data_IF_831066367209
#
_entry.id   IF_831066367209
#
_cell.length_a   1.000
_cell.length_b   1.000
_cell.length_c   1.000
_cell.angle_alpha   90.00
_cell.angle_beta   90.00
_cell.angle_gamma   90.00
#
_symmetry.space_group_name_H-M   'P 1'
#
loop_
_entity.id
_entity.type
_entity.pdbx_description
1 polymer ?
#
# COMPACT_ATOMS: atom_id res chain seq x y z
N UNK A 1 -7.23 7.42 -24.10
CA UNK A 1 -6.36 6.57 -23.22
C UNK A 1 -6.53 5.72 -22.52
N UNK A 2 -6.86 4.66 -23.27
CA UNK A 2 -7.36 3.35 -22.80
C UNK A 2 -7.30 2.71 -21.25
N UNK A 3 -7.66 3.31 -20.41
CA UNK A 3 -7.68 3.10 -18.95
C UNK A 3 -7.92 1.54 -18.84
N UNK A 4 -6.62 0.80 -18.58
CA UNK A 4 -7.04 -0.59 -18.71
C UNK A 4 -7.89 -1.07 -17.74
N UNK A 5 -9.07 -2.02 -17.50
CA UNK A 5 -8.71 -2.45 -16.62
C UNK A 5 -8.21 -2.80 -15.23
N UNK A 6 -7.03 -3.83 -15.38
CA UNK A 6 -5.76 -3.81 -14.80
C UNK A 6 -5.14 -3.41 -14.23
N UNK A 7 -4.94 -2.11 -14.48
CA UNK A 7 -4.17 -0.74 -14.61
C UNK A 7 -4.72 0.17 -13.26
N UNK A 8 -5.95 0.13 -13.45
CA UNK A 8 -7.01 0.55 -12.27
C UNK A 8 -6.67 -0.64 -10.93
N UNK A 9 -6.65 -1.38 -11.34
CA UNK A 9 -7.03 -2.71 -10.00
C UNK A 9 -5.54 -3.01 -9.76
N UNK A 10 -4.54 -2.60 -10.11
CA UNK A 10 -2.77 -2.47 -9.59
C UNK A 10 -3.05 -1.18 -8.74
N UNK A 11 -3.41 0.10 -9.56
CA UNK A 11 -3.41 1.36 -8.70
C UNK A 11 -4.11 1.02 -7.48
N UNK A 12 -5.58 0.89 -7.32
CA UNK A 12 -6.13 0.34 -6.25
C UNK A 12 -5.64 -0.56 -4.98
N UNK A 13 -4.85 -1.59 -5.59
CA UNK A 13 -3.83 -2.15 -4.80
C UNK A 13 -2.83 -1.71 -4.35
N UNK A 14 -2.27 -0.79 -4.85
CA UNK A 14 -0.86 -0.18 -4.11
C UNK A 14 -1.44 0.96 -3.40
N UNK A 15 -2.48 1.47 -3.66
CA UNK A 15 -2.94 2.42 -2.70
C UNK A 15 -3.77 2.42 -1.23
N UNK A 16 -4.32 0.65 -1.66
CA UNK A 16 -4.49 0.25 -0.80
C UNK A 16 -3.01 -0.58 0.15
N UNK A 17 -1.86 -0.63 -0.34
CA UNK A 17 -1.07 -1.12 0.61
C UNK A 17 -0.38 0.04 1.79
N UNK A 18 -0.44 1.34 0.35
CA UNK A 18 0.05 2.71 1.34
C UNK A 18 -0.18 3.04 2.49
N UNK A 19 -1.41 2.61 2.93
CA UNK A 19 -2.45 3.26 3.98
C UNK A 19 -1.67 3.27 5.15
N UNK A 20 -1.11 1.72 5.99
CA UNK A 20 -0.58 2.15 7.19
C UNK A 20 0.30 2.95 7.13
N UNK A 21 1.17 3.09 6.02
CA UNK A 21 2.31 4.00 6.44
C UNK A 21 2.16 5.25 5.82
N UNK A 22 0.91 5.75 5.37
CA UNK A 22 0.27 7.13 4.63
C UNK A 22 -0.67 7.84 6.27
N UNK A 23 -0.72 6.98 7.35
CA UNK A 23 -1.02 7.42 8.77
C UNK A 23 0.01 7.82 9.49
N UNK A 24 1.24 7.87 8.88
CA UNK A 24 2.66 8.24 10.07
C UNK A 24 2.50 9.79 9.97
N UNK A 25 2.61 10.80 8.87
CA UNK A 25 2.29 11.98 9.08
C UNK A 25 1.36 12.90 8.96
N UNK A 26 0.25 11.78 9.71
CA UNK A 26 -1.49 12.24 10.12
C UNK A 26 -0.92 12.22 12.04
N UNK A 27 -0.05 11.03 12.15
CA UNK A 27 0.07 10.94 13.78
C UNK A 27 1.24 12.06 13.93
N UNK A 28 2.00 12.35 13.27
CA UNK A 28 2.75 13.65 13.42
C UNK A 28 2.13 14.78 13.31
N UNK A 29 1.55 15.38 12.65
CA UNK A 29 0.44 16.52 12.77
C UNK A 29 -0.84 16.75 14.21
N UNK A 30 -0.96 15.39 14.02
CA UNK A 30 -1.77 15.04 15.65
C UNK A 30 -1.21 15.13 16.59
N UNK A 31 -0.47 14.43 17.05
CA UNK A 31 0.63 13.94 18.45
C UNK A 31 1.94 14.47 18.30
N UNK A 32 2.58 14.49 16.95
CA UNK A 32 3.98 15.23 17.40
C UNK A 32 4.25 14.18 16.82
N UNK A 33 6.32 14.53 16.95
CA UNK A 33 7.33 13.40 16.56
C UNK A 33 7.43 12.73 17.31
N UNK A 34 7.35 12.56 18.50
CA UNK A 34 7.75 11.47 19.24
C UNK A 34 6.78 10.40 19.13
N UNK A 35 5.53 10.72 19.24
CA UNK A 35 4.72 9.44 18.68
C UNK A 35 4.49 9.23 17.47
N UNK A 36 5.09 9.93 16.47
CA UNK A 36 5.23 9.29 14.81
C UNK A 36 6.00 7.96 15.10
N UNK A 37 7.29 8.66 15.53
CA UNK A 37 8.73 7.45 15.70
C UNK A 37 8.32 5.99 16.25
N UNK A 38 7.19 6.44 17.38
CA UNK A 38 7.04 5.35 18.40
C UNK A 38 5.74 4.49 17.67
N UNK A 39 5.07 4.87 16.54
CA UNK A 39 3.79 4.56 15.84
C UNK A 39 4.96 3.97 14.67
N UNK A 40 5.81 4.07 14.01
CA UNK A 40 6.31 3.73 12.66
C UNK A 40 6.49 2.13 12.92
N UNK A 41 7.46 1.67 13.56
CA UNK A 41 7.40 0.20 13.67
C UNK A 41 6.18 -0.60 13.70
N UNK A 42 5.05 -0.13 14.12
CA UNK A 42 4.16 -0.98 13.90
C UNK A 42 3.44 -0.97 12.88
N UNK A 43 3.13 0.46 12.10
CA UNK A 43 3.02 0.80 10.71
C UNK A 43 3.73 0.04 9.56
N UNK A 44 4.93 -0.23 9.92
CA UNK A 44 5.77 -0.83 9.06
C UNK A 44 5.69 -2.30 9.47
N UNK A 45 5.21 -2.92 10.46
CA UNK A 45 4.60 -4.39 10.51
C UNK A 45 3.87 -4.42 10.15
N UNK A 46 2.70 -3.53 10.13
CA UNK A 46 1.42 -4.09 9.13
C UNK A 46 1.35 -3.89 8.02
N UNK A 47 2.41 -2.64 7.48
CA UNK A 47 2.81 -2.81 6.35
C UNK A 47 3.13 -4.34 5.48
N UNK A 48 4.38 -4.59 5.93
CA UNK A 48 4.79 -6.06 5.89
C UNK A 48 3.52 -7.00 5.86
N UNK A 49 3.01 -7.56 6.95
CA UNK A 49 2.09 -8.10 7.15
C UNK A 49 1.06 -8.03 6.23
N UNK A 50 0.56 -7.47 5.74
CA UNK A 50 -0.69 -6.19 4.43
C UNK A 50 0.12 -7.16 3.52
N UNK A 51 1.41 -6.75 2.79
CA UNK A 51 2.24 -7.32 1.75
C UNK A 51 2.34 -8.56 1.46
N UNK A 52 2.84 -9.24 2.27
CA UNK A 52 3.05 -10.62 3.04
C UNK A 52 1.59 -11.70 2.27
N UNK A 53 0.28 -11.28 2.86
CA UNK A 53 -1.13 -11.57 2.99
C UNK A 53 -1.40 -11.65 0.89
N UNK A 54 -1.23 -10.74 0.89
CA UNK A 54 -1.61 -10.04 -0.66
C UNK A 54 -0.82 -10.01 -1.84
N UNK A 55 0.56 -10.56 -1.72
CA UNK A 55 1.48 -10.49 -2.74
C UNK A 55 1.17 -11.32 -3.72
N UNK A 56 0.32 -12.58 -3.49
CA UNK A 56 -0.43 -13.55 -4.40
C UNK A 56 -0.69 -12.77 -5.47
N UNK A 57 -1.95 -11.93 -5.15
CA UNK A 57 -2.71 -11.12 -5.73
C UNK A 57 -2.68 -9.92 -6.19
N UNK A 58 -1.10 -9.26 -5.93
CA UNK A 58 0.16 -7.96 -6.78
C UNK A 58 0.33 -8.47 -7.95
N UNK A 59 1.01 -9.92 -7.27
CA UNK A 59 1.62 -10.57 -8.35
C UNK A 59 0.64 -10.84 -9.58
N UNK A 60 -0.35 -11.55 -9.10
CA UNK A 60 -1.72 -11.69 -10.25
C UNK A 60 -1.70 -10.60 -11.14
N UNK A 61 -1.90 -9.24 -10.64
CA UNK A 61 -2.50 -7.90 -11.14
C UNK A 61 -1.04 -7.51 -11.97
N UNK A 62 0.12 -7.87 -11.52
CA UNK A 62 1.13 -7.22 -12.71
C UNK A 62 0.76 -7.76 -13.60
N UNK A 63 0.84 -9.74 -13.74
CA UNK A 63 1.05 -10.57 -14.84
C UNK A 63 -0.09 -10.09 -15.67
N UNK A 64 -1.56 -10.20 -15.23
CA UNK A 64 -2.36 -9.79 -15.70
C UNK A 64 -2.69 -8.37 -16.73
N UNK A 65 -2.15 -7.33 -16.01
CA UNK A 65 -1.41 -6.29 -16.64
C UNK A 65 -0.24 -6.70 -17.63
N UNK A 66 0.39 -7.06 -17.58
CA UNK A 66 1.16 -7.99 -19.26
C UNK A 66 0.61 -8.39 -20.20
N UNK A 67 -0.43 -9.45 -20.16
CA UNK A 67 -1.51 -10.23 -20.57
C UNK A 67 -2.02 -9.72 -21.42
N UNK A 68 -2.31 -8.39 -21.15
CA UNK A 68 -3.85 -7.29 -21.72
C UNK A 68 -2.81 -6.99 -22.78
N UNK A 69 -1.31 -6.61 -22.91
CA UNK A 69 -1.03 -5.98 -23.78
C UNK A 69 -1.26 -6.64 -25.46
#
# INVERSE_FOLDING_TARGET
>A
MDNNKWERRLDNYLDGLEGPLAAIPEIKQKWGTLASVAFTPFATLLFVLKVAITAPWGLFLVLARFLER
#
